data_IF_391020677259
#
_entry.id   IF_391020677259
#
_cell.length_a   1.000
_cell.length_b   1.000
_cell.length_c   1.000
_cell.angle_alpha   90.00
_cell.angle_beta   90.00
_cell.angle_gamma   90.00
#
_symmetry.space_group_name_H-M   'P 1'
#
loop_
_entity.id
_entity.type
_entity.pdbx_description
1 polymer ?
#
# COMPACT_ATOMS: atom_id res chain seq x y z
N UNK A 1 11.56 -14.72 9.54
CA UNK A 1 11.36 -15.49 8.54
C UNK A 1 12.12 -16.85 7.70
N UNK A 2 13.31 -16.87 7.69
CA UNK A 2 13.96 -18.03 7.57
C UNK A 2 13.21 -19.86 8.66
N UNK A 3 13.24 -19.69 9.52
CA UNK A 3 12.68 -20.27 10.83
C UNK A 3 11.76 -20.93 10.26
N UNK A 4 10.68 -19.67 10.01
CA UNK A 4 9.17 -20.02 10.21
C UNK A 4 9.00 -20.78 8.47
N UNK A 5 9.48 -20.00 7.51
CA UNK A 5 9.55 -20.54 5.87
C UNK A 5 10.24 -22.29 6.38
N UNK A 6 11.11 -22.38 6.83
CA UNK A 6 12.01 -23.79 6.87
C UNK A 6 10.74 -24.83 7.71
N UNK A 7 10.08 -24.14 8.86
CA UNK A 7 9.01 -25.04 9.19
C UNK A 7 7.99 -25.30 8.51
N UNK A 8 7.18 -24.85 7.20
CA UNK A 8 6.04 -24.75 6.29
C UNK A 8 6.49 -26.14 5.23
N UNK A 9 5.63 -26.53 4.67
CA UNK A 9 6.28 -27.70 4.31
C UNK A 9 5.27 -27.02 2.72
N UNK A 10 6.41 -27.35 1.36
CA UNK A 10 6.22 -26.33 0.44
C UNK A 10 5.43 -27.63 -0.50
N UNK A 11 5.12 -28.40 -0.57
CA UNK A 11 4.03 -29.55 -0.56
C UNK A 11 2.35 -28.70 -0.97
N UNK A 12 2.24 -28.35 -0.01
CA UNK A 12 1.15 -27.71 0.52
C UNK A 12 1.17 -26.32 1.02
N UNK A 13 1.91 -25.65 0.92
CA UNK A 13 2.44 -24.24 1.02
C UNK A 13 2.55 -23.87 0.13
N UNK A 14 1.43 -22.77 -0.48
CA UNK A 14 2.21 -21.61 -1.72
C UNK A 14 2.90 -20.96 -1.35
N UNK A 15 4.10 -20.72 -1.63
CA UNK A 15 4.78 -18.66 -1.52
C UNK A 15 4.54 -17.91 -2.47
N UNK A 16 3.96 -16.80 -2.07
CA UNK A 16 4.42 -15.35 -3.25
C UNK A 16 4.91 -14.45 -2.23
N UNK A 17 5.89 -13.90 -3.41
CA UNK A 17 6.38 -12.68 -3.17
C UNK A 17 5.94 -11.68 -3.53
N UNK A 18 6.15 -10.62 -2.67
CA UNK A 18 5.53 -9.07 -3.64
C UNK A 18 6.65 -8.37 -2.90
N UNK A 19 6.53 -7.31 -4.48
CA UNK A 19 7.79 -6.20 -4.47
C UNK A 19 9.17 -6.58 -4.46
N UNK A 20 10.34 -6.02 -5.10
CA UNK A 20 11.31 -6.44 -5.15
C UNK A 20 12.44 -7.12 -4.28
N UNK A 21 12.17 -6.34 -3.14
CA UNK A 21 12.73 -7.01 -1.59
C UNK A 21 12.85 -7.62 -1.58
N UNK A 22 11.37 -8.61 -1.09
CA UNK A 22 10.97 -9.68 -1.01
C UNK A 22 11.67 -11.19 -1.92
N UNK A 23 11.51 -10.52 -2.77
CA UNK A 23 11.88 -11.50 -3.91
C UNK A 23 13.24 -11.53 -3.87
N UNK A 24 14.20 -10.64 -3.59
CA UNK A 24 15.63 -10.50 -3.41
C UNK A 24 15.53 -11.40 -1.99
N UNK A 25 14.69 -11.43 -0.98
CA UNK A 25 15.25 -12.07 0.15
C UNK A 25 15.07 -13.65 0.42
N UNK A 26 13.52 -14.11 -0.75
CA UNK A 26 13.91 -15.45 -0.98
C UNK A 26 14.26 -15.88 -1.57
N UNK A 27 15.53 -15.43 -2.85
CA UNK A 27 16.61 -16.23 -3.64
C UNK A 27 17.66 -16.25 -3.03
N UNK A 28 18.29 -15.05 -1.75
CA UNK A 28 18.88 -14.92 -1.06
C UNK A 28 19.32 -15.80 0.12
N UNK A 29 17.94 -16.37 0.29
CA UNK A 29 18.07 -17.06 1.71
C UNK A 29 18.30 -18.41 1.48
N UNK A 30 19.14 -18.73 2.00
CA UNK A 30 19.18 -20.70 2.19
C UNK A 30 18.41 -21.07 3.04
N UNK A 31 16.77 -21.53 2.36
CA UNK A 31 16.24 -23.14 3.12
C UNK A 31 16.88 -24.26 3.37
N UNK A 32 15.93 -24.36 4.15
CA UNK A 32 16.53 -26.30 4.16
C UNK A 32 16.05 -27.19 3.24
N UNK A 33 14.54 -26.24 2.42
CA UNK A 33 13.79 -27.31 1.11
C UNK A 33 13.42 -26.16 0.03
N UNK A 34 13.65 -26.94 -0.79
CA UNK A 34 13.24 -26.28 -2.21
C UNK A 34 11.84 -25.74 -2.18
N UNK A 35 12.09 -23.95 -2.50
CA UNK A 35 10.49 -23.83 -2.59
C UNK A 35 10.72 -23.07 -4.50
N UNK A 36 9.16 -23.45 -5.01
CA UNK A 36 8.38 -22.75 -6.01
C UNK A 36 7.56 -21.16 -5.30
N UNK A 37 7.71 -20.32 -6.02
CA UNK A 37 7.25 -19.49 -5.51
C UNK A 37 6.52 -18.49 -6.90
N UNK A 38 5.89 -17.76 -7.01
CA UNK A 38 5.34 -16.49 -7.48
C UNK A 38 5.74 -15.42 -7.15
N UNK A 39 6.13 -14.84 -7.87
CA UNK A 39 7.12 -13.37 -7.65
C UNK A 39 6.13 -12.29 -8.36
N UNK A 40 5.55 -11.53 -7.74
CA UNK A 40 4.74 -10.08 -7.99
C UNK A 40 5.65 -8.92 -8.01
N UNK A 41 6.12 -8.42 -8.87
CA UNK A 41 6.91 -7.40 -9.06
C UNK A 41 6.32 -6.16 -10.25
N UNK A 42 7.11 -5.46 -9.85
CA UNK A 42 6.60 -3.91 -10.87
C UNK A 42 7.86 -2.96 -10.78
N UNK A 43 8.03 -2.27 -11.84
CA UNK A 43 9.51 -0.99 -11.67
C UNK A 43 8.54 0.51 -10.28
N UNK A 44 7.23 0.25 -10.27
CA UNK A 44 7.12 1.41 -9.32
C UNK A 44 6.15 0.29 -8.30
N UNK A 45 5.78 1.54 -7.31
CA UNK A 45 4.86 0.57 -6.36
C UNK A 45 3.22 0.34 -6.97
N UNK A 46 2.60 1.52 -8.01
CA UNK A 46 1.43 1.09 -8.53
C UNK A 46 1.76 0.05 -9.63
N UNK A 47 2.80 -0.45 -10.19
CA UNK A 47 2.67 -1.66 -10.82
C UNK A 47 2.79 -2.95 -10.37
N UNK A 48 3.26 -2.78 -9.06
CA UNK A 48 3.49 -3.70 -8.19
C UNK A 48 2.05 -4.07 -7.61
N UNK A 49 1.30 -3.22 -7.03
CA UNK A 49 -0.43 -2.97 -6.71
C UNK A 49 -1.52 -3.36 -7.63
N UNK A 50 -1.10 -2.90 -8.96
CA UNK A 50 -1.40 -3.30 -10.26
C UNK A 50 -1.67 -4.89 -10.59
N UNK A 51 -0.17 -5.33 -10.21
CA UNK A 51 -0.11 -7.04 -10.54
C UNK A 51 -0.42 -7.25 -9.59
N UNK A 52 -0.35 -7.55 -8.36
CA UNK A 52 -1.25 -8.04 -7.04
C UNK A 52 -2.43 -8.11 -7.26
N UNK A 53 -3.31 -6.71 -7.59
CA UNK A 53 -4.43 -7.36 -7.90
C UNK A 53 -5.07 -8.12 -9.26
N UNK A 54 -4.40 -7.94 -10.00
CA UNK A 54 -4.66 -8.94 -11.09
C UNK A 54 -4.68 -10.47 -10.20
N UNK A 55 -3.28 -11.01 -9.94
CA UNK A 55 -2.82 -11.98 -9.76
C UNK A 55 -4.44 -12.48 -8.05
N UNK A 56 -4.54 -11.76 -7.68
CA UNK A 56 -5.45 -12.20 -6.34
C UNK A 56 -6.85 -12.58 -6.51
N UNK A 57 -7.31 -11.54 -7.34
CA UNK A 57 -9.32 -11.23 -7.75
C UNK A 57 -9.24 -11.53 -8.92
N UNK A 58 -10.26 -12.17 -9.17
CA UNK A 58 -10.95 -11.93 -10.37
C UNK A 58 -12.58 -12.06 -10.23
N UNK A 59 -13.06 -10.79 -11.12
CA UNK A 59 -14.05 -9.69 -10.89
C UNK A 59 -14.48 -9.66 -9.58
N UNK A 60 -13.20 -8.68 -8.90
CA UNK A 60 -13.73 -7.25 -7.76
C UNK A 60 -14.88 -6.78 -7.59
N UNK A 61 -15.73 -7.08 -6.81
CA UNK A 61 -17.19 -5.53 -6.43
C UNK A 61 -17.06 -4.47 -6.13
N UNK A 62 -15.45 -4.25 -6.01
CA UNK A 62 -15.29 -2.71 -5.32
C UNK A 62 -13.72 -2.96 -5.20
N UNK A 63 -13.54 -1.71 -5.23
CA UNK A 63 -11.55 -1.22 -5.36
C UNK A 63 -11.30 -0.27 -4.40
N UNK A 64 -10.30 -0.21 -3.57
CA UNK A 64 -9.72 1.08 -3.15
C UNK A 64 -8.49 1.20 -3.86
N UNK A 65 -8.46 2.92 -3.95
CA UNK A 65 -7.13 3.55 -4.92
C UNK A 65 -6.72 4.36 -3.37
N UNK A 66 -5.71 4.27 -3.33
CA UNK A 66 -4.81 4.98 -2.12
C UNK A 66 -3.47 6.19 -3.20
N UNK A 67 -3.24 7.17 -2.24
CA UNK A 67 -1.83 8.03 -2.86
C UNK A 67 -1.19 7.09 -2.10
N UNK A 68 -0.01 7.22 -2.71
CA UNK A 68 1.48 6.11 -2.49
C UNK A 68 2.42 6.98 -1.31
N UNK A 69 1.88 8.24 -0.51
CA UNK A 69 2.46 8.91 0.23
C UNK A 69 2.14 8.36 1.92
N UNK A 70 0.79 7.69 1.56
CA UNK A 70 0.17 7.07 3.04
C UNK A 70 -0.22 5.90 3.43
N UNK A 71 0.78 5.07 3.75
CA UNK A 71 0.25 4.06 3.84
C UNK A 71 -0.72 3.78 5.24
N UNK A 72 -1.06 4.45 6.08
CA UNK A 72 -1.84 4.19 7.49
C UNK A 72 -3.52 4.29 6.42
N UNK A 73 -3.65 5.13 5.13
CA UNK A 73 -4.78 5.04 4.38
C UNK A 73 -4.44 3.75 3.57
N UNK A 74 -4.10 3.27 3.07
CA UNK A 74 -4.03 1.86 2.24
C UNK A 74 -4.01 0.69 3.50
N UNK A 75 -3.74 0.97 4.39
CA UNK A 75 -3.57 -0.01 5.33
C UNK A 75 -5.15 -0.17 5.97
N UNK A 76 -6.06 0.60 6.09
CA UNK A 76 -7.46 1.32 6.23
C UNK A 76 -8.30 0.60 4.95
N UNK A 77 -7.98 1.16 3.90
CA UNK A 77 -8.47 0.64 3.09
C UNK A 77 -8.61 -0.80 2.15
N UNK A 78 -7.17 -1.38 2.21
CA UNK A 78 -6.91 -2.45 2.57
C UNK A 78 -7.68 -3.32 3.47
N UNK A 79 -7.94 -2.98 4.44
CA UNK A 79 -8.73 -4.40 5.51
C UNK A 79 -10.20 -3.92 5.11
N UNK A 80 -11.02 -2.80 4.91
CA UNK A 80 -12.09 -2.53 4.71
C UNK A 80 -12.70 -3.21 3.47
N UNK A 81 -11.75 -3.14 1.65
CA UNK A 81 -12.02 -3.91 0.84
C UNK A 81 -11.31 -5.37 0.95
N UNK A 82 -11.00 -6.13 1.92
CA UNK A 82 -10.34 -7.23 1.93
C UNK A 82 -10.51 -8.67 1.57
N UNK A 83 -12.27 -7.90 1.32
CA UNK A 83 -12.91 -9.38 1.03
C UNK A 83 -13.64 -9.18 -0.59
N UNK A 84 -13.52 -8.31 -0.75
CA UNK A 84 -14.24 -7.28 -2.09
C UNK A 84 -13.47 -6.93 -3.33
N UNK A 85 -12.58 -6.41 -2.92
CA UNK A 85 -11.62 -6.31 -4.01
C UNK A 85 -9.89 -5.59 -3.67
N UNK A 86 -9.20 -5.32 -4.89
CA UNK A 86 -7.26 -4.77 -4.91
C UNK A 86 -7.63 -3.53 -3.99
N UNK A 87 -6.75 -3.41 -3.47
CA UNK A 87 -5.79 -2.27 -3.35
C UNK A 87 -4.73 -1.60 -4.20
N UNK A 88 -5.54 -0.30 -4.68
CA UNK A 88 -4.32 0.38 -6.00
C UNK A 88 -3.69 1.29 -5.65
N UNK A 89 -2.84 1.86 -6.03
CA UNK A 89 -1.99 2.91 -5.66
C UNK A 89 -1.75 3.94 -6.93
N UNK A 90 -1.80 5.05 -6.12
CA UNK A 90 -1.73 6.50 -7.02
C UNK A 90 -1.45 7.63 -6.63
N UNK A 91 -0.83 8.46 -7.29
CA UNK A 91 -0.29 9.89 -6.68
C UNK A 91 -1.92 10.47 -6.39
N UNK A 92 -1.78 11.67 -5.01
CA UNK A 92 -2.90 12.41 -4.68
C UNK A 92 -4.29 13.09 -5.95
N UNK A 93 -3.15 13.55 -7.03
CA UNK A 93 -3.86 14.26 -7.78
C UNK A 93 -4.00 13.86 -9.30
N UNK A 94 -3.90 12.47 -9.30
CA UNK A 94 -3.98 11.94 -10.87
C UNK A 94 -3.91 10.13 -10.46
N UNK A 95 -4.77 9.91 -10.95
CA UNK A 95 -5.05 7.90 -11.10
C UNK A 95 -3.54 7.67 -11.94
N UNK A 96 -3.12 6.82 -11.49
CA UNK A 96 -2.13 5.96 -12.03
C UNK A 96 -2.58 5.27 -13.38
N UNK A 97 -1.83 5.27 -14.44
CA UNK A 97 -2.03 4.37 -15.40
C UNK A 97 -2.40 3.23 -15.07
N UNK A 98 -1.17 2.03 -14.73
CA UNK A 98 -1.55 0.97 -14.04
C UNK A 98 -3.35 0.67 -13.28
N UNK A 99 -3.56 1.90 -12.04
CA UNK A 99 -4.69 1.78 -11.15
C UNK A 99 -5.51 1.86 -12.45
N UNK A 100 -5.96 2.73 -13.44
CA UNK A 100 -6.97 3.43 -14.58
C UNK A 100 -7.11 2.23 -15.38
N UNK A 101 -5.99 1.19 -15.54
CA UNK A 101 -6.16 -0.48 -16.89
C UNK A 101 -6.53 -1.03 -15.65
N UNK A 102 -5.89 -1.17 -14.52
CA UNK A 102 -6.68 -2.08 -13.55
C UNK A 102 -8.23 -2.15 -13.41
N UNK A 103 -8.94 -1.07 -13.57
CA UNK A 103 -9.63 -0.66 -12.86
C UNK A 103 -11.22 -0.73 -14.14
N UNK A 104 -10.20 -0.50 -15.16
CA UNK A 104 -10.74 -0.76 -16.71
C UNK A 104 -11.22 -1.59 -17.44
N UNK A 105 -10.11 -2.94 -17.27
CA UNK A 105 -10.21 -3.95 -17.10
C UNK A 105 -11.53 -4.70 -16.44
N UNK A 106 -12.23 -4.07 -15.13
CA UNK A 106 -12.41 -4.72 -13.78
C UNK A 106 -14.05 -3.63 -14.40
N UNK A 107 -14.20 -3.42 -15.18
CA UNK A 107 -14.95 -2.35 -15.03
C UNK A 107 -16.49 -2.21 -14.79
N UNK A 108 -16.69 -3.64 -15.44
CA UNK A 108 -18.19 -4.97 -15.29
C UNK A 108 -18.18 -5.44 -13.90
N UNK A 109 -17.47 -5.61 -13.19
CA UNK A 109 -17.24 -5.74 -11.90
C UNK A 109 -17.13 -4.43 -10.96
N UNK A 110 -16.43 -4.00 -11.25
CA UNK A 110 -16.27 -2.75 -9.86
C UNK A 110 -17.52 -1.74 -10.11
N UNK A 111 -18.21 -1.96 -9.02
CA UNK A 111 -19.31 -1.21 -8.29
C UNK A 111 -19.08 0.38 -7.93
N UNK A 112 -18.21 -0.09 -6.97
CA UNK A 112 -17.52 0.92 -5.96
C UNK A 112 -15.97 1.03 -6.17
N UNK A 113 -15.45 2.50 -5.83
CA UNK A 113 -14.35 2.64 -5.68
C UNK A 113 -14.03 3.56 -4.33
N UNK A 114 -13.21 3.47 -3.57
CA UNK A 114 -12.99 3.71 -2.30
C UNK A 114 -11.71 4.47 -2.18
N UNK A 115 -11.48 5.73 -1.27
CA UNK A 115 -10.59 6.20 -1.31
C UNK A 115 -10.20 6.59 0.16
N UNK A 116 -9.64 6.66 0.98
CA UNK A 116 -9.72 6.91 2.52
C UNK A 116 -8.34 7.91 2.77
N UNK A 117 -9.22 8.96 3.78
CA UNK A 117 -7.91 10.19 4.32
C UNK A 117 -9.02 11.81 3.91
N UNK A 118 -8.26 12.38 3.62
CA UNK A 118 -9.04 14.06 3.89
C UNK A 118 -9.30 14.45 2.56
N UNK A 119 -9.86 15.66 2.48
CA UNK A 119 -10.15 15.64 0.95
C UNK A 119 -8.66 16.02 0.23
N UNK A 120 -8.12 16.32 0.35
CA UNK A 120 -6.43 16.62 0.18
C UNK A 120 -5.76 15.26 -0.44
N UNK A 121 -6.34 13.88 0.10
CA UNK A 121 -5.89 12.67 -0.08
C UNK A 121 -6.20 11.77 -1.61
N UNK A 122 -7.50 12.80 -2.13
CA UNK A 122 -8.29 12.27 -3.17
C UNK A 122 -9.14 14.00 -3.98
N UNK A 123 -7.93 14.33 -4.77
CA UNK A 123 -8.31 15.15 -5.17
C UNK A 123 -9.32 15.44 -6.81
N UNK A 124 -10.46 16.35 -6.61
CA UNK A 124 -11.53 16.23 -8.12
C UNK A 124 -10.68 15.67 -8.63
N UNK A 125 -10.15 15.92 -9.71
CA UNK A 125 -9.16 15.43 -10.79
C UNK A 125 -9.16 13.73 -10.77
N UNK A 126 -8.48 13.12 -9.27
CA UNK A 126 -8.30 12.34 -9.39
C UNK A 126 -9.82 11.05 -9.50
N UNK A 127 -11.01 12.07 -8.32
CA UNK A 127 -12.04 11.16 -8.23
C UNK A 127 -12.64 10.94 -10.20
N UNK A 128 -12.83 12.32 -10.97
CA UNK A 128 -12.61 11.89 -11.73
C UNK A 128 -12.65 11.02 -13.30
N UNK A 129 -11.35 10.54 -13.03
CA UNK A 129 -10.65 9.83 -13.36
C UNK A 129 -11.09 8.56 -13.12
N UNK A 130 -10.86 8.29 -11.53
CA UNK A 130 -11.20 7.09 -11.15
C UNK A 130 -12.58 7.10 -11.58
N UNK A 131 -14.06 7.80 -11.85
CA UNK A 131 -15.16 7.43 -12.47
C UNK A 131 -15.36 7.10 -14.32
N UNK A 132 -14.46 7.55 -14.80
CA UNK A 132 -14.18 7.47 -15.98
C UNK A 132 -13.35 5.76 -16.08
N UNK A 133 -12.66 5.31 -15.31
CA UNK A 133 -12.02 4.45 -15.46
C UNK A 133 -12.92 2.96 -15.13
N UNK A 134 -13.94 2.96 -14.28
CA UNK A 134 -15.14 2.31 -13.82
C UNK A 134 -16.33 2.06 -14.33
N UNK A 135 -16.63 3.50 -15.24
CA UNK A 135 -17.52 3.34 -16.13
C UNK A 135 -17.53 4.08 -17.45
N UNK A 136 -18.90 4.25 -17.95
CA UNK A 136 -18.59 4.56 -19.86
C UNK A 136 -18.20 6.42 -19.42
N UNK A 137 -18.15 6.75 -18.29
CA UNK A 137 -17.83 8.15 -18.21
C UNK A 137 -18.27 8.60 -16.57
N UNK A 138 -17.48 9.47 -15.89
CA UNK A 138 -17.30 9.78 -14.63
C UNK A 138 -18.78 10.38 -14.21
N UNK A 139 -19.74 11.00 -15.27
CA UNK A 139 -21.08 11.76 -15.17
C UNK A 139 -22.01 10.34 -14.46
N UNK A 140 -21.74 8.80 -15.04
CA UNK A 140 -22.39 8.15 -14.53
C UNK A 140 -22.15 7.18 -13.06
N UNK A 141 -21.26 7.85 -12.47
CA UNK A 141 -20.58 7.78 -11.05
C UNK A 141 -21.21 8.90 -9.98
N UNK A 142 -21.04 8.80 -9.07
CA UNK A 142 -21.41 9.61 -7.69
C UNK A 142 -20.39 9.44 -7.09
N UNK A 143 -19.77 10.74 -6.04
CA UNK A 143 -19.00 10.78 -5.26
C UNK A 143 -19.61 11.07 -3.29
N UNK A 144 -19.69 9.80 -3.14
CA UNK A 144 -20.30 9.77 -1.33
C UNK A 144 -19.16 10.61 -0.63
N UNK A 145 -19.35 11.46 0.27
CA UNK A 145 -18.47 11.70 1.66
C UNK A 145 -18.95 10.82 2.88
N UNK A 146 -18.84 9.65 3.08
CA UNK A 146 -18.45 9.32 4.57
C UNK A 146 -17.95 10.51 5.09
N UNK A 147 -17.91 10.83 6.10
CA UNK A 147 -17.69 11.84 7.04
C UNK A 147 -17.60 10.95 8.11
N UNK A 148 -16.03 10.38 8.54
CA UNK A 148 -15.83 9.68 10.00
C UNK A 148 -16.49 11.12 10.74
N UNK A 149 -17.48 10.74 11.58
CA UNK A 149 -18.04 11.38 12.76
C UNK A 149 -17.03 12.86 13.01
N UNK A 150 -17.72 14.06 13.51
CA UNK A 150 -16.75 15.40 13.92
C UNK A 150 -15.07 15.06 13.76
N UNK A 151 -14.35 16.06 13.17
CA UNK A 151 -13.08 15.67 12.92
C UNK A 151 -12.67 16.23 14.69
N UNK A 152 -11.96 15.19 14.92
CA UNK A 152 -11.70 15.71 16.56
C UNK A 152 -11.01 17.00 16.65
N UNK A 153 -11.31 17.70 17.35
CA UNK A 153 -10.71 19.08 17.59
C UNK A 153 -8.98 18.67 17.76
N UNK A 154 -7.88 19.29 17.14
CA UNK A 154 -7.06 18.84 16.71
C UNK A 154 -5.92 18.61 17.94
N UNK A 155 -6.03 17.82 18.83
CA UNK A 155 -5.33 17.65 20.10
C UNK A 155 -5.09 16.49 20.51
N UNK A 156 -4.59 15.52 19.40
CA UNK A 156 -4.13 14.22 19.76
C UNK A 156 -2.82 14.81 20.27
N UNK A 157 -2.67 14.23 21.44
CA UNK A 157 -1.12 14.54 22.78
C UNK A 157 -0.94 13.26 22.23
N UNK A 158 0.23 12.89 21.71
CA UNK A 158 0.72 11.45 21.61
C UNK A 158 1.10 11.58 23.08
N UNK A 159 0.37 10.42 23.96
CA UNK A 159 0.97 9.75 25.24
C UNK A 159 2.16 9.27 24.85
N UNK A 160 3.11 9.69 25.71
CA UNK A 160 4.35 8.73 25.38
C UNK A 160 4.18 7.74 26.26
N UNK A 161 4.26 6.51 26.04
CA UNK A 161 4.71 5.43 26.28
C UNK A 161 5.82 4.96 27.64
N UNK A 162 5.39 4.54 28.78
CA UNK A 162 5.80 4.34 29.74
C UNK A 162 7.11 3.71 29.29
N UNK A 163 8.46 4.04 29.48
CA UNK A 163 9.25 3.28 29.62
C UNK A 163 9.59 1.90 30.49
N UNK A 164 9.81 0.78 28.79
CA UNK A 164 9.93 -0.71 29.73
C UNK A 164 11.19 -0.08 30.81
N UNK A 165 10.97 -1.14 31.92
CA UNK A 165 11.63 -1.38 32.84
C UNK A 165 12.48 -1.49 32.31
N UNK A 166 14.42 -1.23 32.44
CA UNK A 166 15.82 -1.48 32.20
C UNK A 166 15.61 -2.80 32.71
N UNK A 167 15.67 -3.90 32.43
CA UNK A 167 16.03 -5.45 32.46
C UNK A 167 17.17 -5.35 31.60
N UNK A 168 18.57 -6.03 32.13
CA UNK A 168 19.56 -5.61 31.07
C UNK A 168 20.18 -6.61 30.14
N UNK A 169 20.17 -6.32 29.31
CA UNK A 169 20.72 -7.26 27.84
C UNK A 169 20.91 -6.68 26.48
N UNK A 170 22.68 -6.00 26.77
CA UNK A 170 23.38 -5.16 25.78
C UNK A 170 22.25 -4.60 24.57
N UNK A 171 22.28 -3.01 24.60
CA UNK A 171 22.32 -2.61 23.46
C UNK A 171 23.65 -1.88 22.52
N UNK A 172 23.27 -2.19 21.25
CA UNK A 172 24.59 -1.43 20.25
C UNK A 172 24.66 -0.10 20.50
N UNK A 173 25.86 0.63 20.55
CA UNK A 173 25.97 1.92 20.98
C UNK A 173 24.75 2.62 19.86
N UNK A 174 24.39 3.98 20.31
CA UNK A 174 23.86 4.98 19.97
C UNK A 174 24.47 5.58 18.12
N UNK A 175 23.61 6.23 17.97
CA UNK A 175 23.88 7.70 16.59
C UNK A 175 22.89 9.21 17.51
N UNK A 176 23.89 9.70 17.44
CA UNK A 176 23.47 11.23 17.92
C UNK A 176 22.02 11.76 16.93
N UNK A 177 21.05 12.17 17.87
CA UNK A 177 20.07 13.14 17.22
C UNK A 177 20.80 14.87 16.89
N UNK A 178 20.21 14.96 15.37
CA UNK A 178 20.33 16.68 15.32
C UNK A 178 19.43 17.60 15.81
N UNK A 179 19.68 18.22 16.33
CA UNK A 179 19.22 19.72 16.21
C UNK A 179 18.01 19.91 16.32
N UNK A 180 17.52 20.25 17.68
CA UNK A 180 16.19 21.52 17.44
C UNK A 180 16.28 22.57 16.06
N UNK A 181 15.52 22.66 15.66
CA UNK A 181 15.18 23.37 14.39
C UNK A 181 13.66 23.44 14.23
N UNK A 182 13.08 24.91 14.58
CA UNK A 182 11.79 25.39 13.93
C UNK A 182 11.37 24.79 12.59
N UNK A 183 10.61 23.24 12.82
CA UNK A 183 10.45 22.98 11.32
C UNK A 183 9.05 22.94 11.14
N UNK A 184 8.92 23.48 9.34
CA UNK A 184 8.18 23.40 8.85
C UNK A 184 7.34 22.28 8.69
N UNK A 185 5.79 22.30 8.47
CA UNK A 185 5.35 20.88 8.43
C UNK A 185 6.05 19.35 7.48
N UNK A 186 5.03 18.46 7.87
CA UNK A 186 5.69 17.10 7.87
C UNK A 186 6.54 16.74 6.24
N UNK A 187 7.95 16.28 6.38
CA UNK A 187 8.62 16.48 5.23
C UNK A 187 8.01 15.40 4.51
N UNK A 188 7.42 16.12 2.75
CA UNK A 188 7.12 14.71 2.17
C UNK A 188 8.27 13.85 1.48
N UNK A 189 8.76 13.49 2.03
CA UNK A 189 10.04 12.82 1.74
C UNK A 189 9.34 11.38 1.01
N UNK A 190 9.44 11.11 -0.12
CA UNK A 190 8.95 9.63 -1.31
C UNK A 190 9.28 8.91 -0.25
N UNK A 191 8.25 7.68 -0.45
CA UNK A 191 8.22 6.23 0.17
C UNK A 191 9.98 5.78 -0.69
N UNK A 192 10.70 5.34 -0.19
CA UNK A 192 12.08 5.31 -0.93
C UNK A 192 11.81 4.62 -1.83
N UNK A 193 11.72 5.19 -3.15
CA UNK A 193 11.80 4.30 -4.47
C UNK A 193 13.03 2.99 -4.49
N UNK A 194 12.85 1.86 -5.29
CA UNK A 194 13.87 1.37 -5.30
C UNK A 194 14.80 2.24 -6.08
N UNK A 195 15.85 2.61 -6.04
CA UNK A 195 17.02 3.41 -6.60
C UNK A 195 16.73 2.37 -8.38
N UNK A 196 16.56 3.61 -8.94
CA UNK A 196 16.98 3.48 -10.50
C UNK A 196 18.07 2.77 -10.67
N UNK A 197 18.18 1.84 -10.73
CA UNK A 197 19.33 1.12 -11.27
C UNK A 197 19.03 0.48 -12.59
N UNK A 198 19.76 1.46 -13.78
CA UNK A 198 19.80 0.75 -15.20
C UNK A 198 20.25 -0.09 -15.11
N UNK A 199 19.92 -0.96 -15.47
CA UNK A 199 19.93 -2.79 -16.51
C UNK A 199 21.64 -2.39 -17.07
N UNK A 200 22.06 -3.51 -16.79
CA UNK A 200 22.80 -4.01 -17.41
C UNK A 200 22.94 -5.79 -17.39
#
# INVERSE_FOLDING_TARGET
MKSYINALNPKTTNLVTVGYNAGQAVRHTAFTKSWSYWAIGGRAHEDVAANLARFWWAAPNSAVVEDTWTWQNAAAGGAATATYGPTLWSTEGTLSPQASTCLSQEAASVSVVETFGGNSSCLPANRTAIGDAIAASGAWTSTIRAAGGDVPAATARGVKAPALPAGGGEAPAGRPLPGTGTGAGPDRTHLPAPDGHTAR
#
